data_IF_757502640565
#
_entry.id   IF_757502640565
#
_cell.length_a   1.000
_cell.length_b   1.000
_cell.length_c   1.000
_cell.angle_alpha   90.00
_cell.angle_beta   90.00
_cell.angle_gamma   90.00
#
_symmetry.space_group_name_H-M   'P 1'
#
loop_
_entity.id
_entity.type
_entity.pdbx_description
1 polymer ?
#
# COMPACT_ATOMS: atom_id res chain seq x y z
N UNK A 1 -75.74 70.21 -17.60
CA UNK A 1 -75.96 71.07 -18.63
C UNK A 1 -74.03 71.51 -19.47
N UNK A 2 -74.12 71.23 -20.76
CA UNK A 2 -72.42 71.40 -21.25
C UNK A 2 -71.79 69.84 -20.94
N UNK A 3 -71.33 69.49 -21.65
CA UNK A 3 -70.17 68.29 -22.17
C UNK A 3 -68.93 69.21 -22.81
N UNK A 4 -68.28 68.69 -22.30
CA UNK A 4 -66.65 68.94 -22.70
C UNK A 4 -66.14 68.03 -23.32
N UNK A 5 -65.58 67.85 -24.57
CA UNK A 5 -65.04 66.93 -25.22
C UNK A 5 -63.30 67.44 -24.70
N UNK A 6 -62.67 66.02 -24.83
CA UNK A 6 -61.52 65.89 -24.36
C UNK A 6 -60.31 65.52 -25.59
N UNK A 7 -59.86 65.85 -26.16
CA UNK A 7 -58.90 65.52 -27.26
C UNK A 7 -58.06 64.43 -27.16
N UNK A 8 -57.97 63.64 -27.91
CA UNK A 8 -56.85 62.05 -28.05
C UNK A 8 -55.70 62.59 -28.52
N UNK A 9 -54.68 62.45 -27.65
CA UNK A 9 -53.08 62.69 -28.24
C UNK A 9 -52.58 61.54 -29.03
N UNK A 10 -51.97 61.31 -29.79
CA UNK A 10 -51.30 60.06 -30.24
C UNK A 10 -49.71 59.53 -29.56
N UNK A 11 -49.82 58.29 -29.34
CA UNK A 11 -48.95 57.06 -28.73
C UNK A 11 -48.11 57.74 -29.83
N UNK A 12 -46.49 57.89 -29.83
CA UNK A 12 -45.59 57.36 -30.40
C UNK A 12 -45.14 56.13 -30.56
N UNK A 13 -44.79 55.51 -31.09
CA UNK A 13 -43.79 54.29 -31.22
C UNK A 13 -42.46 54.12 -30.64
N UNK A 14 -42.03 54.05 -29.57
CA UNK A 14 -40.97 54.00 -29.66
C UNK A 14 -40.05 52.30 -29.82
N UNK A 15 -39.39 52.28 -30.77
CA UNK A 15 -38.80 51.09 -31.13
C UNK A 15 -38.14 50.54 -30.15
N UNK A 16 -38.21 48.95 -29.99
CA UNK A 16 -37.76 47.76 -29.22
C UNK A 16 -36.23 47.51 -29.90
N UNK A 17 -34.99 48.22 -30.22
CA UNK A 17 -33.66 47.58 -30.56
C UNK A 17 -32.61 47.36 -29.19
N UNK A 18 -33.11 46.24 -28.59
CA UNK A 18 -31.86 46.62 -27.57
C UNK A 18 -31.81 45.03 -26.83
N UNK A 19 -32.70 43.95 -27.13
CA UNK A 19 -32.44 43.16 -26.67
C UNK A 19 -31.98 42.04 -27.15
N UNK A 20 -31.62 41.79 -28.52
CA UNK A 20 -30.60 41.01 -29.45
C UNK A 20 -29.48 41.13 -28.70
N UNK A 21 -28.59 42.47 -28.46
CA UNK A 21 -27.36 42.61 -28.10
C UNK A 21 -26.56 41.77 -27.25
N UNK A 22 -27.67 41.80 -26.34
CA UNK A 22 -27.39 41.35 -24.74
C UNK A 22 -27.51 39.59 -24.61
N UNK A 23 -28.47 39.15 -25.30
CA UNK A 23 -28.23 37.89 -25.73
C UNK A 23 -27.02 36.94 -25.92
N UNK A 24 -26.70 38.13 -27.64
CA UNK A 24 -25.44 37.33 -27.98
C UNK A 24 -24.10 37.24 -27.06
N UNK A 25 -23.72 38.47 -25.89
CA UNK A 25 -22.57 38.45 -25.27
C UNK A 25 -22.89 37.36 -24.12
N UNK A 26 -23.92 36.83 -23.36
CA UNK A 26 -24.07 36.46 -23.00
C UNK A 26 -23.92 34.43 -22.85
N UNK A 27 -24.35 34.34 -24.55
CA UNK A 27 -23.95 32.86 -24.93
C UNK A 27 -22.51 32.82 -25.13
N UNK A 28 -21.61 33.83 -25.75
CA UNK A 28 -20.01 34.08 -26.05
C UNK A 28 -19.14 33.80 -24.43
N UNK A 29 -20.10 34.74 -23.32
CA UNK A 29 -19.32 34.11 -22.51
C UNK A 29 -19.44 32.77 -21.49
N UNK A 30 -20.25 31.87 -22.16
CA UNK A 30 -20.77 31.05 -21.32
C UNK A 30 -19.83 29.85 -22.57
N UNK A 31 -19.78 29.96 -23.91
CA UNK A 31 -18.89 29.50 -24.71
C UNK A 31 -17.02 29.12 -24.38
N UNK A 32 -16.82 29.89 -23.44
CA UNK A 32 -15.82 30.10 -23.28
C UNK A 32 -14.91 29.65 -22.19
N UNK A 33 -15.83 29.15 -21.28
CA UNK A 33 -16.37 28.14 -20.24
C UNK A 33 -16.11 27.02 -19.78
N UNK A 34 -16.47 26.12 -21.15
CA UNK A 34 -16.15 25.15 -21.22
C UNK A 34 -15.11 24.51 -22.23
N UNK A 35 -14.16 25.39 -22.45
CA UNK A 35 -13.19 24.72 -23.36
C UNK A 35 -11.95 24.40 -22.59
N UNK A 36 -11.84 25.40 -21.53
CA UNK A 36 -10.59 24.61 -19.81
C UNK A 36 -11.14 23.09 -20.07
N UNK A 37 -10.32 22.33 -20.80
CA UNK A 37 -9.95 20.52 -21.12
C UNK A 37 -9.12 20.60 -19.24
N UNK A 38 -9.71 20.22 -18.39
CA UNK A 38 -9.19 19.75 -17.20
C UNK A 38 -8.31 19.01 -17.66
N UNK A 39 -7.12 19.50 -17.52
CA UNK A 39 -5.82 18.81 -17.95
C UNK A 39 -5.50 17.49 -17.19
N UNK A 40 -6.04 16.56 -17.16
CA UNK A 40 -5.68 15.35 -16.48
C UNK A 40 -4.03 15.52 -16.03
N UNK A 41 -3.72 15.63 -14.66
CA UNK A 41 -2.83 15.73 -14.21
C UNK A 41 -2.03 14.10 -14.37
N UNK A 42 -0.62 13.61 -15.10
CA UNK A 42 -0.26 12.86 -15.34
C UNK A 42 -0.53 11.75 -14.40
N UNK A 43 -1.53 10.39 -14.47
CA UNK A 43 -1.13 9.93 -13.21
C UNK A 43 0.38 10.14 -12.26
N UNK A 44 0.57 10.43 -11.33
CA UNK A 44 1.88 10.39 -11.10
C UNK A 44 2.29 8.56 -10.68
N UNK A 45 3.11 8.27 -10.69
CA UNK A 45 3.44 6.79 -10.85
C UNK A 45 3.03 6.35 -8.88
N UNK A 46 2.80 5.17 -8.76
CA UNK A 46 2.42 4.66 -7.40
C UNK A 46 3.99 4.51 -6.90
N UNK A 47 4.12 5.36 -5.72
CA UNK A 47 5.17 5.33 -4.59
C UNK A 47 5.00 3.72 -3.48
N UNK A 48 6.03 2.94 -3.78
CA UNK A 48 5.90 1.80 -2.29
C UNK A 48 6.07 3.15 -1.18
N UNK A 49 5.95 2.16 -0.04
CA UNK A 49 6.49 2.40 1.48
C UNK A 49 7.74 2.47 1.51
N UNK A 50 8.41 1.66 1.09
CA UNK A 50 9.86 1.88 0.91
C UNK A 50 10.71 3.27 0.15
N UNK A 51 10.30 3.23 -0.74
CA UNK A 51 10.91 4.42 -1.31
C UNK A 51 10.61 6.13 -0.43
N UNK A 52 9.46 5.96 0.32
CA UNK A 52 8.91 6.85 0.84
C UNK A 52 9.35 6.55 2.32
N UNK A 53 9.76 5.70 2.85
CA UNK A 53 10.74 5.42 3.96
C UNK A 53 11.76 5.91 3.96
N UNK A 54 12.86 5.46 2.56
CA UNK A 54 13.88 5.95 2.39
C UNK A 54 14.37 7.30 2.40
N UNK A 55 13.56 8.13 1.73
CA UNK A 55 13.22 9.68 1.67
C UNK A 55 12.58 10.13 2.50
N UNK A 56 12.44 10.08 3.46
CA UNK A 56 11.39 10.42 4.97
C UNK A 56 11.97 9.59 6.06
N UNK A 57 13.36 9.24 6.07
CA UNK A 57 13.52 8.25 7.42
C UNK A 57 13.04 8.36 8.30
N UNK A 58 12.44 8.02 9.06
CA UNK A 58 11.61 8.59 10.71
C UNK A 58 12.99 8.76 11.98
N UNK A 59 12.76 10.22 12.24
CA UNK A 59 13.90 10.53 13.23
C UNK A 59 13.96 9.94 14.22
N UNK A 60 12.79 8.99 14.90
CA UNK A 60 13.38 8.16 15.83
C UNK A 60 13.72 6.96 15.82
N UNK A 61 14.01 6.26 14.64
CA UNK A 61 15.18 5.26 13.87
C UNK A 61 16.12 5.73 13.76
N UNK A 62 16.44 6.64 13.96
CA UNK A 62 18.50 7.25 13.49
C UNK A 62 18.86 6.51 14.65
N UNK A 63 20.29 6.12 13.97
CA UNK A 63 21.19 5.36 14.92
C UNK A 63 20.48 4.43 15.44
N UNK A 64 19.04 3.53 15.52
CA UNK A 64 18.30 2.80 16.01
C UNK A 64 18.90 1.53 15.37
N UNK A 65 19.21 0.62 16.12
CA UNK A 65 19.61 -1.26 15.52
C UNK A 65 18.15 -1.86 14.61
N UNK A 66 18.52 -1.91 13.36
CA UNK A 66 16.71 -2.54 12.98
C UNK A 66 17.20 -4.42 12.61
N UNK A 67 16.34 -4.81 12.32
CA UNK A 67 15.60 -6.18 12.33
C UNK A 67 14.38 -5.74 10.72
N UNK A 68 15.21 -6.03 9.83
CA UNK A 68 14.53 -5.81 8.48
C UNK A 68 13.61 -7.26 8.33
N UNK A 69 12.88 -7.27 7.88
CA UNK A 69 12.00 -8.71 7.79
C UNK A 69 12.08 -8.39 5.72
N UNK A 70 12.40 -9.17 5.05
CA UNK A 70 12.31 -8.73 4.09
C UNK A 70 12.70 -10.02 2.79
N UNK A 71 12.60 -9.96 1.42
CA UNK A 71 12.80 -11.21 0.74
C UNK A 71 13.47 -9.99 -0.46
N UNK A 72 13.51 -10.86 -1.66
CA UNK A 72 13.97 -10.41 -3.01
C UNK A 72 12.94 -9.68 -3.52
N UNK A 73 11.48 -9.51 -3.04
CA UNK A 73 10.77 -8.08 -3.81
C UNK A 73 11.20 -7.07 -3.23
N UNK A 74 11.81 -7.43 -1.79
CA UNK A 74 12.28 -5.89 -1.10
C UNK A 74 12.94 -4.82 -1.98
N UNK A 75 12.96 -4.39 -2.98
CA UNK A 75 14.00 -3.48 -3.95
C UNK A 75 12.73 -2.24 -3.87
N UNK A 76 13.33 -1.03 -4.40
CA UNK A 76 13.09 0.60 -4.37
C UNK A 76 12.81 0.08 -6.24
N UNK A 77 12.22 0.51 -6.42
CA UNK A 77 11.93 0.48 -8.48
C UNK A 77 12.71 1.17 -8.70
N UNK A 78 13.35 0.48 -9.96
CA UNK A 78 14.67 0.51 -10.70
C UNK A 78 15.88 0.83 -9.59
N UNK A 79 16.06 0.65 -8.45
CA UNK A 79 17.27 0.93 -7.81
C UNK A 79 17.47 -0.82 -6.67
N UNK A 80 18.73 -0.45 -5.98
CA UNK A 80 18.89 -1.55 -5.03
C UNK A 80 18.23 -2.13 -3.98
N UNK A 81 17.95 -3.07 -3.31
CA UNK A 81 17.43 -4.04 -2.55
C UNK A 81 17.23 -2.52 -1.23
N UNK A 82 16.05 -2.66 -0.28
CA UNK A 82 16.00 -1.85 0.84
C UNK A 82 17.28 -1.83 1.54
N UNK A 83 17.66 -3.08 1.87
CA UNK A 83 19.02 -3.68 2.95
C UNK A 83 20.22 -3.07 2.57
N UNK A 84 20.16 -2.90 1.09
CA UNK A 84 21.36 -2.37 0.78
C UNK A 84 21.40 -1.11 0.63
N UNK A 85 19.94 -0.16 0.16
CA UNK A 85 19.68 1.25 0.50
C UNK A 85 20.18 1.64 1.88
N UNK A 86 18.92 1.17 3.07
CA UNK A 86 19.44 1.21 3.98
C UNK A 86 21.20 1.17 4.65
N UNK A 87 21.81 -0.12 4.40
CA UNK A 87 23.47 0.15 4.89
C UNK A 87 24.16 1.36 3.76
N UNK A 88 23.54 1.51 2.52
CA UNK A 88 24.01 2.62 2.34
C UNK A 88 24.34 3.94 2.65
N UNK A 89 23.30 4.14 3.15
CA UNK A 89 22.43 5.48 4.17
C UNK A 89 23.13 4.98 5.80
N UNK A 90 23.97 4.78 5.92
CA UNK A 90 24.60 4.27 7.52
C UNK A 90 23.98 3.67 8.35
N UNK A 91 22.61 3.07 7.93
CA UNK A 91 21.03 2.47 8.74
C UNK A 91 21.84 1.49 9.68
N UNK A 92 21.74 1.49 10.84
CA UNK A 92 22.40 -0.20 11.42
C UNK A 92 21.63 -1.10 11.25
N UNK A 93 21.83 -2.12 10.44
CA UNK A 93 21.07 -2.97 10.15
C UNK A 93 21.50 -4.47 10.59
N UNK A 94 21.25 -4.88 11.87
CA UNK A 94 21.21 -5.96 12.68
C UNK A 94 20.81 -7.13 13.06
N UNK A 95 20.07 -7.69 12.05
CA UNK A 95 19.30 -8.68 11.61
C UNK A 95 18.51 -8.40 10.36
N UNK A 96 18.34 -9.71 9.81
CA UNK A 96 17.93 -10.19 8.69
C UNK A 96 16.39 -11.11 9.16
N UNK A 97 15.71 -10.50 8.73
CA UNK A 97 14.38 -12.31 9.17
C UNK A 97 13.77 -12.50 7.45
N UNK A 98 14.04 -13.56 7.04
CA UNK A 98 13.80 -13.83 5.59
C UNK A 98 12.13 -15.02 5.85
N UNK A 99 11.38 -14.62 4.92
CA UNK A 99 9.99 -15.53 5.07
C UNK A 99 10.42 -17.11 4.36
N UNK A 100 8.96 -17.48 4.15
CA UNK A 100 9.19 -18.88 3.01
C UNK A 100 9.92 -18.09 1.90
N UNK A 101 10.31 -19.44 0.91
CA UNK A 101 11.55 -19.09 0.19
C UNK A 101 12.81 -18.54 0.38
N UNK A 102 13.20 -17.87 1.42
CA UNK A 102 14.16 -17.29 2.12
C UNK A 102 14.75 -15.92 1.20
N UNK A 103 15.88 -15.34 1.73
CA UNK A 103 16.41 -13.88 1.37
C UNK A 103 15.88 -13.79 -0.76
N UNK A 104 16.64 -14.70 -1.01
CA UNK A 104 16.68 -14.60 -2.20
C UNK A 104 15.58 -15.35 -3.04
N UNK A 105 14.57 -15.72 -2.55
CA UNK A 105 13.11 -15.97 -2.89
C UNK A 105 13.73 -17.19 -4.03
N UNK A 106 14.36 -17.86 -3.99
CA UNK A 106 14.65 -19.46 -4.87
C UNK A 106 14.54 -20.53 -4.50
N UNK A 107 14.43 -20.64 -2.95
CA UNK A 107 14.23 -21.85 -2.09
C UNK A 107 12.57 -22.33 -2.71
N UNK A 108 12.58 -23.74 -3.08
CA UNK A 108 11.17 -24.49 -3.53
C UNK A 108 10.37 -24.20 -2.01
N UNK A 109 9.03 -24.36 -2.46
CA UNK A 109 7.40 -23.84 -1.20
C UNK A 109 8.05 -25.29 -0.84
N UNK A 110 7.54 -24.99 0.85
CA UNK A 110 7.63 -26.27 1.22
C UNK A 110 8.87 -26.70 2.24
N UNK A 111 10.50 -26.20 1.74
CA UNK A 111 11.43 -26.30 2.35
C UNK A 111 11.94 -24.96 2.84
N UNK A 112 12.22 -25.23 3.83
CA UNK A 112 13.22 -24.39 5.09
C UNK A 112 14.70 -24.02 4.51
N UNK A 113 14.70 -22.70 4.85
CA UNK A 113 15.96 -21.81 4.85
C UNK A 113 17.03 -22.06 5.76
N UNK A 114 17.86 -22.38 5.50
CA UNK A 114 18.81 -22.35 6.43
C UNK A 114 19.25 -20.98 6.99
N UNK A 115 19.53 -20.77 7.97
CA UNK A 115 20.32 -19.83 8.78
C UNK A 115 21.39 -19.18 8.67
N UNK A 116 21.72 -17.95 8.08
CA UNK A 116 22.66 -17.38 7.75
C UNK A 116 23.38 -16.21 7.71
N UNK A 117 24.36 -15.88 7.01
CA UNK A 117 24.98 -14.35 7.27
C UNK A 117 24.74 -13.55 5.58
N UNK A 118 24.33 -12.54 5.65
CA UNK A 118 24.71 -11.52 4.57
C UNK A 118 25.20 -10.26 4.37
N UNK A 119 26.61 -10.07 3.72
CA UNK A 119 27.36 -9.31 4.64
C UNK A 119 27.73 -8.96 6.02
N UNK A 120 28.02 -9.86 6.99
CA UNK A 120 28.01 -10.02 7.83
C UNK A 120 26.87 -9.95 9.22
N UNK A 121 25.63 -9.29 8.59
CA UNK A 121 24.69 -9.66 9.32
C UNK A 121 24.14 -10.76 9.72
N UNK A 122 23.49 -11.14 10.37
CA UNK A 122 22.77 -12.79 10.26
C UNK A 122 21.34 -12.57 9.84
N UNK A 123 21.12 -13.44 9.27
CA UNK A 123 19.89 -13.87 8.44
C UNK A 123 18.93 -15.27 8.94
N UNK A 124 17.79 -14.83 9.53
CA UNK A 124 17.53 -16.04 10.01
C UNK A 124 16.02 -16.30 9.26
N UNK A 125 15.66 -17.49 9.16
CA UNK A 125 14.55 -17.90 8.48
C UNK A 125 13.12 -18.17 9.20
N UNK A 126 12.31 -17.56 9.07
CA UNK A 126 10.76 -17.50 9.38
C UNK A 126 10.19 -18.24 8.54
N UNK A 127 10.28 -19.71 7.88
CA UNK A 127 10.14 -20.33 7.26
C UNK A 127 10.68 -22.04 7.90
N UNK A 128 9.45 -23.09 8.50
CA UNK A 128 9.61 -24.49 8.50
C UNK A 128 9.77 -24.64 10.36
N UNK A 129 10.83 -25.57 10.90
CA UNK A 129 10.52 -25.33 12.43
C UNK A 129 10.24 -23.68 13.00
N UNK A 130 10.99 -23.06 12.94
CA UNK A 130 10.78 -21.43 13.25
C UNK A 130 9.87 -20.63 12.26
N UNK A 131 9.25 -20.30 12.70
CA UNK A 131 7.77 -19.18 12.00
C UNK A 131 7.69 -18.11 12.56
N UNK A 132 8.65 -17.59 13.67
CA UNK A 132 8.66 -16.15 14.06
C UNK A 132 9.85 -15.69 14.37
N UNK A 133 10.18 -15.00 14.76
CA UNK A 133 11.45 -14.14 15.67
C UNK A 133 11.70 -14.69 17.15
N UNK A 134 12.51 -14.93 17.39
CA UNK A 134 12.52 -15.58 19.12
C UNK A 134 13.15 -14.44 19.68
N UNK A 135 13.18 -14.17 20.67
CA UNK A 135 13.00 -13.36 21.82
C UNK A 135 14.61 -13.20 21.89
N UNK A 136 15.88 -14.34 21.60
CA UNK A 136 17.17 -14.48 21.53
C UNK A 136 18.00 -13.49 20.41
N UNK A 137 16.94 -13.61 19.06
CA UNK A 137 16.89 -13.12 17.69
C UNK A 137 16.62 -11.59 17.66
N UNK A 138 16.06 -11.08 18.89
CA UNK A 138 15.39 -9.63 19.09
C UNK A 138 16.50 -9.11 19.81
N UNK A 139 17.20 -9.24 20.61
CA UNK A 139 17.95 -8.96 21.90
C UNK A 139 18.91 -7.29 20.94
N UNK A 140 19.70 -7.82 19.69
CA UNK A 140 20.00 -6.95 19.49
C UNK A 140 19.26 -5.86 18.48
N UNK A 141 17.66 -5.88 18.62
CA UNK A 141 16.58 -5.23 17.05
C UNK A 141 16.15 -4.19 18.54
N UNK A 142 15.91 -3.09 17.84
CA UNK A 142 15.26 -1.95 18.86
C UNK A 142 13.74 -1.39 17.83
N UNK A 143 14.19 -1.92 16.81
CA UNK A 143 12.88 -1.74 15.48
C UNK A 143 12.82 -2.71 14.57
N UNK A 144 11.45 -3.21 14.12
CA UNK A 144 11.08 -4.10 13.40
C UNK A 144 11.14 -3.66 11.48
N UNK A 145 11.49 -3.55 11.09
CA UNK A 145 10.81 -2.97 9.56
C UNK A 145 10.67 -4.09 8.62
N UNK A 146 9.27 -4.18 8.01
CA UNK A 146 8.77 -4.80 7.25
C UNK A 146 8.35 -4.49 5.54
N UNK A 147 8.94 -5.43 4.56
CA UNK A 147 9.06 -4.99 3.58
C UNK A 147 9.06 -6.16 2.45
N UNK A 148 7.54 -6.47 2.40
CA UNK A 148 7.38 -7.58 1.48
C UNK A 148 6.11 -7.72 0.46
N UNK A 149 6.39 -8.20 -0.51
CA UNK A 149 5.27 -7.96 -1.52
C UNK A 149 3.92 -9.54 -1.64
N UNK A 150 3.22 -9.11 -1.00
CA UNK A 150 2.11 -10.31 -1.05
C UNK A 150 1.72 -10.28 -2.26
N UNK A 151 0.73 -11.34 -2.41
CA UNK A 151 -0.22 -11.73 -3.85
C UNK A 151 -1.95 -11.23 -3.25
N UNK A 152 -2.40 -11.15 -2.32
CA UNK A 152 -3.62 -10.79 -2.20
C UNK A 152 -4.37 -11.69 -1.57
N UNK A 153 -4.09 -12.97 -1.61
CA UNK A 153 -4.74 -14.27 -1.40
C UNK A 153 -4.53 -14.90 0.12
N UNK A 154 -5.17 -14.98 0.78
CA UNK A 154 -5.33 -15.44 2.24
C UNK A 154 -4.20 -16.42 2.86
N UNK A 155 -4.30 -17.88 1.63
CA UNK A 155 -3.41 -18.63 1.57
C UNK A 155 -1.97 -18.56 1.80
N UNK A 156 -1.37 -17.52 1.33
CA UNK A 156 0.32 -16.88 1.00
C UNK A 156 0.65 -16.26 2.07
N UNK A 157 1.61 -17.67 2.50
CA UNK A 157 2.31 -16.84 4.01
C UNK A 157 3.32 -16.24 3.96
N UNK A 158 2.62 -15.01 3.71
CA UNK A 158 3.44 -13.76 3.70
C UNK A 158 2.67 -13.08 4.38
N UNK A 159 1.71 -12.94 4.80
CA UNK A 159 0.57 -12.52 5.56
C UNK A 159 0.27 -12.93 6.76
N UNK A 160 1.17 -14.22 6.81
CA UNK A 160 1.19 -14.82 8.29
C UNK A 160 2.49 -14.41 9.13
N UNK A 161 3.53 -14.29 8.22
CA UNK A 161 5.01 -13.94 8.61
C UNK A 161 4.52 -12.25 8.87
N UNK A 162 3.64 -11.82 8.76
CA UNK A 162 3.73 -10.33 9.05
C UNK A 162 2.52 -10.63 10.38
N UNK A 163 1.85 -11.04 10.92
CA UNK A 163 1.01 -11.13 12.03
C UNK A 163 1.90 -12.26 12.77
N UNK A 164 2.96 -12.36 12.53
CA UNK A 164 4.15 -13.41 13.62
C UNK A 164 5.12 -12.55 13.78
N UNK A 165 5.39 -11.58 13.18
CA UNK A 165 6.44 -10.54 13.22
C UNK A 165 5.79 -9.67 14.53
N UNK A 166 4.32 -9.07 13.93
CA UNK A 166 3.79 -7.86 14.85
C UNK A 166 3.74 -8.76 16.48
N UNK A 167 3.05 -10.06 16.65
CA UNK A 167 2.95 -10.34 17.68
C UNK A 167 4.29 -10.63 18.20
N UNK A 168 5.41 -11.37 17.44
CA UNK A 168 7.12 -11.40 18.67
C UNK A 168 7.48 -9.73 18.81
N UNK A 169 7.16 -8.86 17.98
CA UNK A 169 7.68 -7.21 18.70
C UNK A 169 6.89 -6.82 19.15
N UNK A 170 5.51 -7.27 19.47
CA UNK A 170 4.55 -7.07 20.97
C UNK A 170 5.24 -7.22 22.11
N UNK A 171 5.54 -8.12 22.28
CA UNK A 171 6.19 -9.36 23.24
C UNK A 171 7.45 -8.83 23.33
N UNK A 172 8.38 -8.23 22.56
CA UNK A 172 9.36 -8.04 22.97
C UNK A 172 9.83 -6.42 23.27
N UNK A 173 8.00 -5.52 23.12
CA UNK A 173 8.21 -4.29 23.15
C UNK A 173 8.85 -3.49 22.19
N UNK A 174 8.93 -4.11 21.03
CA UNK A 174 9.30 -3.32 19.77
C UNK A 174 8.01 -3.02 18.80
N UNK A 175 8.77 -1.44 18.15
CA UNK A 175 7.93 -0.92 17.02
C UNK A 175 8.17 -1.89 15.77
N UNK A 176 7.50 -1.76 14.96
CA UNK A 176 7.11 -2.67 13.81
C UNK A 176 6.81 -1.51 12.54
N UNK A 177 7.48 -1.31 11.50
CA UNK A 177 7.00 -0.40 10.38
C UNK A 177 7.08 -1.27 9.05
N UNK A 178 6.00 -1.28 8.92
CA UNK A 178 5.05 -2.13 7.88
C UNK A 178 5.42 -1.23 6.13
N UNK A 179 6.31 -1.29 5.44
CA UNK A 179 6.38 -0.17 4.43
C UNK A 179 5.19 -0.79 3.21
N UNK A 180 3.85 0.00 3.17
CA UNK A 180 3.47 -0.42 2.59
C UNK A 180 3.79 -0.97 0.57
N UNK A 181 2.55 -2.09 0.42
CA UNK A 181 2.91 -2.47 -1.51
C UNK A 181 1.68 -2.53 -1.77
N UNK A 182 1.29 -2.48 -2.89
CA UNK A 182 0.52 -3.07 -3.77
C UNK A 182 -0.11 -4.02 -3.77
N UNK A 183 -1.49 -4.57 -3.67
CA UNK A 183 -2.43 -5.38 -3.63
C UNK A 183 -2.47 -5.79 -5.32
N UNK A 184 -1.32 -6.97 -5.57
CA UNK A 184 -1.70 -7.07 -7.27
C UNK A 184 -3.17 -7.38 -7.83
N UNK A 185 -3.93 -8.09 -6.77
CA UNK A 185 -5.24 -7.81 -7.53
C UNK A 185 -5.70 -6.88 -7.36
N UNK A 186 -5.55 -6.01 -6.88
CA UNK A 186 -6.48 -4.77 -6.41
C UNK A 186 -7.11 -4.87 -5.46
N UNK A 187 -7.94 -3.64 -4.79
CA UNK A 187 -8.41 -3.75 -3.68
C UNK A 187 -9.85 -3.27 -3.30
N UNK A 188 -10.57 -3.63 -4.64
CA UNK A 188 -12.73 -3.48 -5.31
C UNK A 188 -13.02 -4.91 -4.86
N UNK A 189 -12.03 -6.40 -5.26
CA UNK A 189 -13.04 -7.06 -5.46
C UNK A 189 -12.11 -8.48 -4.17
N UNK A 190 -13.29 -8.28 -3.44
CA UNK A 190 -13.35 -9.18 -2.08
C UNK A 190 -14.06 -10.56 -2.32
N UNK A 191 -13.75 -11.84 -2.62
CA UNK A 191 -13.57 -13.33 -2.96
C UNK A 191 -13.84 -14.42 -1.83
N UNK A 192 -14.28 -15.01 -1.58
CA UNK A 192 -14.48 -16.38 -1.26
C UNK A 192 -14.98 -16.11 -0.02
N UNK A 193 -14.83 -17.47 0.82
CA UNK A 193 -15.56 -17.70 2.38
C UNK A 193 -14.50 -16.74 3.24
N UNK A 194 -15.24 -16.23 4.34
CA UNK A 194 -14.48 -15.62 5.07
C UNK A 194 -13.97 -17.20 6.07
N UNK A 195 -12.42 -17.01 6.44
CA UNK A 195 -12.14 -18.62 7.45
C UNK A 195 -12.89 -18.50 8.82
N UNK A 196 -13.23 -20.15 8.84
CA UNK A 196 -13.97 -20.38 10.08
C UNK A 196 -12.10 -20.35 11.06
N UNK A 197 -12.60 -19.76 12.39
CA UNK A 197 -11.52 -19.71 13.20
C UNK A 197 -11.06 -21.14 13.64
N UNK A 198 -11.99 -22.13 13.74
CA UNK A 198 -11.33 -23.32 13.61
C UNK A 198 -10.25 -23.94 12.83
N UNK A 199 -10.34 -23.37 11.89
CA UNK A 199 -9.54 -23.85 10.63
C UNK A 199 -8.17 -23.03 10.56
N UNK A 200 -7.89 -21.97 11.50
CA UNK A 200 -6.69 -21.32 11.62
C UNK A 200 -5.52 -22.19 11.52
N UNK A 201 -4.26 -21.70 10.59
CA UNK A 201 -3.05 -22.41 10.30
C UNK A 201 -2.41 -21.62 9.95
N UNK A 202 -1.04 -22.11 9.76
CA UNK A 202 -0.19 -20.95 9.11
C UNK A 202 -0.52 -20.29 7.52
N UNK A 203 -1.35 -21.57 6.80
CA UNK A 203 -1.57 -21.27 5.46
C UNK A 203 -2.53 -20.69 5.67
N UNK A 204 -3.80 -20.06 6.86
CA UNK A 204 -4.51 -19.28 7.26
C UNK A 204 -4.91 -18.61 8.16
N UNK A 205 -3.81 -18.10 8.48
CA UNK A 205 -3.76 -16.97 10.08
C UNK A 205 -5.12 -15.93 10.21
N UNK A 206 -5.87 -15.74 9.34
CA UNK A 206 -6.97 -15.04 10.27
C UNK A 206 -8.12 -14.78 9.45
N UNK A 207 -9.07 -14.58 9.97
CA UNK A 207 -10.84 -15.09 9.55
C UNK A 207 -10.75 -13.39 8.43
N UNK A 208 -10.30 -13.81 7.53
CA UNK A 208 -10.79 -12.76 6.42
C UNK A 208 -10.98 -13.65 4.81
N UNK A 209 -11.45 -13.08 4.11
CA UNK A 209 -11.58 -13.46 2.50
C UNK A 209 -10.83 -14.37 1.85
N UNK A 210 -10.84 -15.49 0.64
CA UNK A 210 -9.86 -15.55 0.15
C UNK A 210 -8.82 -14.58 -0.15
N UNK A 211 -9.57 -13.87 -1.68
CA UNK A 211 -8.96 -12.60 -1.68
C UNK A 211 -9.84 -11.59 -1.03
N UNK A 212 -8.84 -11.19 -0.24
CA UNK A 212 -9.56 -10.21 0.75
C UNK A 212 -9.00 -8.64 0.54
N UNK A 213 -8.70 -7.94 -0.58
CA UNK A 213 -8.70 -6.60 -1.68
C UNK A 213 -8.11 -5.72 -0.67
N UNK A 214 -6.85 -5.99 0.33
CA UNK A 214 -6.49 -5.12 1.36
C UNK A 214 -4.92 -5.22 0.60
N UNK A 215 -4.21 -3.98 0.94
CA UNK A 215 -2.50 -3.94 1.03
C UNK A 215 -2.25 -4.50 2.65
N UNK A 216 -0.79 -5.00 2.62
CA UNK A 216 0.03 -5.39 3.84
C UNK A 216 -0.12 -4.34 5.14
N UNK A 217 -0.36 -2.78 4.66
CA UNK A 217 -0.18 -1.88 5.55
C UNK A 217 -1.61 -1.80 6.55
N UNK A 218 -2.66 -2.48 4.94
CA UNK A 218 -3.78 -1.65 5.67
C UNK A 218 -4.32 -3.44 6.73
N UNK A 219 -4.28 -4.39 6.04
CA UNK A 219 -3.70 -5.83 6.70
C UNK A 219 -3.69 -5.60 8.47
N UNK A 220 -2.10 -4.90 8.34
CA UNK A 220 -1.78 -4.82 9.60
C UNK A 220 -2.31 -4.14 10.39
N UNK A 221 -3.17 -2.71 10.13
CA UNK A 221 -4.15 -1.64 11.23
C UNK A 221 -5.38 -2.86 11.50
N UNK A 222 -6.10 -3.36 10.44
CA UNK A 222 -6.75 -4.42 10.59
C UNK A 222 -6.52 -5.53 11.62
N UNK A 223 -5.70 -6.08 11.85
CA UNK A 223 -4.80 -7.04 12.74
C UNK A 223 -5.04 -6.36 14.07
N UNK A 224 -4.83 -5.52 14.32
CA UNK A 224 -4.69 -4.88 15.56
C UNK A 224 -5.94 -3.98 15.95
N UNK A 225 -6.35 -3.57 14.85
CA UNK A 225 -8.07 -2.85 15.25
C UNK A 225 -8.89 -3.97 15.43
N UNK A 226 -9.08 -5.10 15.25
CA UNK A 226 -9.71 -6.27 15.31
C UNK A 226 -9.43 -7.32 16.78
N UNK A 227 -8.29 -6.45 17.67
CA UNK A 227 -7.35 -7.49 18.24
C UNK A 227 -6.75 -9.10 17.45
N UNK A 228 -6.38 -9.15 16.82
CA UNK A 228 -6.20 -10.67 15.87
C UNK A 228 -4.31 -10.55 16.85
N UNK A 229 -4.10 -9.69 16.63
CA UNK A 229 -2.52 -9.69 17.35
C UNK A 229 -2.91 -8.67 19.00
N UNK A 230 -1.71 -8.83 19.74
CA UNK A 230 -1.64 -7.69 21.40
C UNK A 230 -2.16 -6.46 20.83
N UNK A 231 -2.84 -6.05 22.21
CA UNK A 231 -3.30 -4.61 22.10
C UNK A 231 -1.89 -3.45 22.30
N UNK A 232 -0.96 -4.29 22.92
CA UNK A 232 0.62 -3.56 23.09
C UNK A 232 0.92 -3.57 21.92
N UNK A 233 0.65 -3.93 20.83
CA UNK A 233 1.56 -4.09 19.27
C UNK A 233 1.40 -3.03 18.77
N UNK A 234 2.65 -2.29 18.63
CA UNK A 234 2.88 -0.72 18.22
C UNK A 234 3.56 -1.06 16.85
N UNK A 235 2.42 -0.64 15.45
CA UNK A 235 2.32 -0.86 14.16
C UNK A 235 2.19 0.67 13.31
N UNK A 236 3.43 0.74 12.89
CA UNK A 236 3.69 2.10 12.14
C UNK A 236 3.44 1.75 10.38
N UNK A 237 2.74 1.96 9.69
CA UNK A 237 2.38 2.02 8.11
C UNK A 237 2.96 2.89 7.51
N UNK A 238 3.88 3.08 6.90
CA UNK A 238 4.54 3.87 5.79
C UNK A 238 3.57 3.81 4.76
N UNK A 239 2.74 4.22 4.50
CA UNK A 239 1.41 3.94 3.64
C UNK A 239 2.70 4.40 1.61
N UNK A 240 1.42 3.49 0.67
CA UNK A 240 1.62 4.25 -0.47
C UNK A 240 1.31 4.99 -0.94
N UNK A 241 1.81 6.09 -2.02
CA UNK A 241 1.50 6.95 -2.20
C UNK A 241 1.07 6.96 -4.18
N UNK A 242 0.07 7.25 -4.03
CA UNK A 242 -1.07 7.59 -5.56
C UNK A 242 -1.35 5.91 -6.34
N UNK A 243 -1.14 4.85 -5.62
CA UNK A 243 -2.33 4.30 -5.54
C UNK A 243 -3.68 3.83 -5.19
N UNK A 244 -4.64 3.74 -6.20
CA UNK A 244 -5.96 3.12 -5.56
C UNK A 244 -6.26 1.82 -5.96
N UNK A 245 -7.52 1.76 -5.28
CA UNK A 245 -8.34 0.15 -5.56
C UNK A 245 -8.78 -0.10 -6.66
N UNK A 246 -8.80 0.37 -7.49
CA UNK A 246 -8.77 -0.35 -8.89
C UNK A 246 -7.99 -0.38 -9.55
N UNK A 247 -6.93 -0.36 -9.67
CA UNK A 247 -5.26 -0.46 -10.00
C UNK A 247 -5.14 -1.71 -9.63
N UNK A 248 -5.01 -2.57 -10.72
CA UNK A 248 -4.22 -3.84 -10.54
C UNK A 248 -2.85 -3.72 -11.07
N UNK A 249 -1.59 -4.89 -10.84
CA UNK A 249 -0.46 -4.47 -10.71
C UNK A 249 -0.04 -3.70 -11.93
N UNK A 250 -0.07 -4.12 -13.15
CA UNK A 250 -0.54 -3.59 -14.73
C UNK A 250 -0.19 -2.67 -14.64
N UNK A 251 -1.45 -1.58 -13.83
CA UNK A 251 -1.34 -0.46 -13.80
C UNK A 251 -1.09 0.56 -13.10
N UNK A 252 0.11 -0.03 -12.11
CA UNK A 252 0.85 0.47 -11.24
C UNK A 252 1.91 1.39 -11.71
N UNK A 253 2.73 0.46 -13.06
CA UNK A 253 3.80 1.04 -13.40
C UNK A 253 5.02 0.26 -12.68
N UNK A 254 4.51 -0.58 -12.05
CA UNK A 254 5.83 -1.29 -11.02
C UNK A 254 6.49 -2.59 -11.79
N UNK A 255 7.79 -2.59 -12.04
CA UNK A 255 8.04 -4.41 -12.28
C UNK A 255 7.59 -5.26 -11.40
N UNK A 256 7.43 -6.42 -11.94
CA UNK A 256 6.89 -7.26 -11.21
C UNK A 256 8.50 -8.08 -10.59
N UNK A 257 8.72 -8.40 -9.45
CA UNK A 257 9.56 -9.38 -9.02
C UNK A 257 8.63 -10.17 -8.30
N UNK A 258 8.95 -11.79 -8.72
CA UNK A 258 8.30 -13.12 -8.48
C UNK A 258 8.42 -13.08 -7.15
N UNK A 259 7.28 -13.35 -6.21
CA UNK A 259 7.29 -13.06 -4.70
C UNK A 259 7.57 -14.95 -4.49
N UNK A 260 7.73 -15.50 -5.35
CA UNK A 260 7.83 -16.90 -5.30
C UNK A 260 8.08 -17.68 -6.51
N UNK A 261 9.13 -18.78 -6.66
CA UNK A 261 8.95 -19.59 -8.10
C UNK A 261 7.65 -19.77 -8.88
N UNK A 262 6.44 -20.35 -8.00
CA UNK A 262 5.23 -19.77 -8.24
C UNK A 262 4.71 -19.00 -8.70
N UNK A 263 4.68 -17.83 -8.96
CA UNK A 263 4.37 -16.77 -9.07
C UNK A 263 5.01 -15.68 -10.04
N UNK A 264 5.23 -16.53 -10.90
CA UNK A 264 6.35 -15.58 -11.79
C UNK A 264 5.78 -14.67 -12.67
N UNK A 265 4.73 -14.30 -12.79
CA UNK A 265 3.19 -12.85 -12.99
C UNK A 265 2.51 -12.66 -12.68
N UNK A 266 1.96 -11.50 -12.51
CA UNK A 266 0.88 -10.53 -11.76
C UNK A 266 -0.45 -11.28 -11.85
N UNK A 267 -0.51 -12.16 -13.35
CA UNK A 267 -1.49 -12.79 -14.05
C UNK A 267 -1.73 -14.21 -12.91
N UNK A 268 -0.41 -14.70 -12.29
CA UNK A 268 -0.37 -15.95 -11.92
C UNK A 268 -1.32 -15.82 -10.12
N UNK A 269 -1.36 -14.67 -9.58
CA UNK A 269 -1.87 -14.43 -8.43
C UNK A 269 -3.06 -14.45 -8.45
N UNK A 270 -4.12 -14.52 -9.73
CA UNK A 270 -5.31 -15.10 -10.00
C UNK A 270 -5.42 -16.62 -10.51
N UNK A 271 -5.05 -17.03 -10.52
CA UNK A 271 -5.08 -18.65 -10.91
C UNK A 271 -4.75 -19.30 -9.45
#
# INVERSE_FOLDING_TARGET
MRRKATAKRPIAGRLLTSSAAALLIIFASFSRSVGQAVRARPLERVRLGNEIFCASFPAELEGRRLGLVVNQTSVLPGGPSLLEKLMADGRRVTAIFAPEHGLSGLIEGGEAAADGLWRGVPVFSLYGKQRRPTPDQLKNVDALVYDIQDIGTRFYTFITTLKYVIEAAAGAGLTVYVLDRPNPLGGRIVEGPILDKKLESFIAPLPIPTRYGLTPGELALMMRGEGWVAASADVHVVPLANWTRGQTWSSTGLPWIPPSPNIPTPASALA
#
